data_IF_643001574205
#
_entry.id   IF_643001574205
#
_cell.length_a   1.000
_cell.length_b   1.000
_cell.length_c   1.000
_cell.angle_alpha   90.00
_cell.angle_beta   90.00
_cell.angle_gamma   90.00
#
_symmetry.space_group_name_H-M   'P 1'
#
loop_
_entity.id
_entity.type
_entity.pdbx_description
1 polymer ?
#
# COMPACT_ATOMS: atom_id res chain seq x y z
N UNK A 1 19.65 2.68 -3.69
CA UNK A 1 19.06 2.39 -2.34
C UNK A 1 17.44 2.16 -2.82
N UNK A 2 16.20 2.06 -3.08
CA UNK A 2 15.12 1.88 -3.41
C UNK A 2 14.18 1.50 -2.38
N UNK A 3 13.11 2.21 -2.36
CA UNK A 3 12.37 1.65 -0.81
C UNK A 3 10.86 2.18 -1.15
N UNK A 4 10.33 1.32 -1.05
CA UNK A 4 8.69 1.26 -1.95
C UNK A 4 7.77 1.03 -0.55
N UNK A 5 6.56 1.60 -0.09
CA UNK A 5 5.47 1.02 0.70
C UNK A 5 4.16 0.28 -0.39
N UNK A 6 4.26 -0.60 -0.22
CA UNK A 6 3.68 -1.78 -0.80
C UNK A 6 2.36 -2.15 0.45
N UNK A 7 1.43 -1.43 0.17
CA UNK A 7 -0.42 -1.85 0.52
C UNK A 7 -1.42 -2.67 -0.04
N UNK A 8 -1.64 -3.36 0.40
CA UNK A 8 -2.77 -4.33 -0.24
C UNK A 8 -3.98 -4.44 0.61
N UNK A 9 -4.87 -4.41 -0.19
CA UNK A 9 -6.44 -4.34 0.49
C UNK A 9 -7.42 -5.44 0.11
N UNK A 10 -8.36 -5.77 0.82
CA UNK A 10 -9.22 -6.76 -0.03
C UNK A 10 -10.58 -5.72 -0.16
N UNK A 11 -11.08 -6.01 -1.37
CA UNK A 11 -12.07 -5.17 -1.93
C UNK A 11 -13.57 -6.42 -1.67
N UNK A 12 -14.47 -5.18 -2.48
CA UNK A 12 -15.93 -5.85 -2.19
C UNK A 12 -16.20 -6.65 -2.67
N UNK A 13 -15.53 -7.02 -3.83
CA UNK A 13 -15.31 -7.80 -5.13
C UNK A 13 -14.37 -9.23 -4.74
N UNK A 14 -14.11 -9.63 -3.69
CA UNK A 14 -13.78 -10.51 -3.05
C UNK A 14 -12.21 -10.18 -3.42
N UNK A 15 -11.41 -9.42 -4.23
CA UNK A 15 -10.13 -9.26 -5.02
C UNK A 15 -9.13 -8.58 -3.95
N UNK A 16 -7.99 -8.97 -4.88
CA UNK A 16 -6.97 -7.54 -3.94
C UNK A 16 -6.48 -6.82 -5.19
N UNK A 17 -6.43 -5.65 -4.17
CA UNK A 17 -6.50 -4.39 -4.94
C UNK A 17 -4.65 -3.79 -4.10
N UNK A 18 -3.19 -3.68 -5.22
CA UNK A 18 -2.40 -3.20 -4.47
C UNK A 18 -2.01 -1.96 -4.50
N UNK A 19 -1.63 -0.96 -3.40
CA UNK A 19 -1.38 0.24 -4.17
C UNK A 19 0.18 0.33 -3.52
N UNK A 20 1.42 0.59 -4.24
CA UNK A 20 2.38 0.86 -4.44
C UNK A 20 2.76 2.14 -4.44
N UNK A 21 3.71 2.96 -3.09
CA UNK A 21 4.35 4.64 -3.39
C UNK A 21 5.93 4.03 -3.38
N UNK A 22 6.29 4.89 -4.40
CA UNK A 22 8.16 4.73 -3.99
C UNK A 22 8.36 6.08 -3.50
N UNK A 23 9.33 5.72 -2.79
CA UNK A 23 10.21 6.63 -2.02
C UNK A 23 9.18 7.29 -0.76
N UNK A 24 8.76 6.22 -0.08
CA UNK A 24 7.63 6.78 1.04
C UNK A 24 8.58 7.20 2.46
N UNK A 25 7.81 8.06 2.83
CA UNK A 25 8.52 8.79 3.94
C UNK A 25 9.23 8.38 5.15
N UNK A 26 10.61 8.70 5.41
CA UNK A 26 11.18 8.01 6.17
C UNK A 26 10.95 8.23 7.49
N UNK A 27 10.13 8.89 8.18
CA UNK A 27 8.88 8.72 9.38
C UNK A 27 8.02 8.14 9.33
N UNK A 28 8.18 6.85 8.37
CA UNK A 28 6.62 6.26 7.90
C UNK A 28 6.72 5.09 9.30
N UNK A 29 5.46 5.36 10.43
CA UNK A 29 5.18 4.19 11.30
C UNK A 29 4.35 3.77 10.58
N UNK A 30 4.03 2.23 11.57
CA UNK A 30 2.61 1.07 11.19
C UNK A 30 1.54 1.91 11.59
N UNK A 31 1.53 2.68 12.98
CA UNK A 31 0.25 3.17 13.45
C UNK A 31 -0.31 4.17 12.16
N UNK A 32 0.75 5.29 11.72
CA UNK A 32 0.30 5.90 11.19
C UNK A 32 -0.10 5.15 9.61
N UNK A 33 0.57 4.44 8.90
CA UNK A 33 0.12 3.67 8.10
C UNK A 33 -1.01 3.05 7.87
N UNK A 34 -1.63 2.72 8.89
CA UNK A 34 -2.82 1.86 8.99
C UNK A 34 -3.80 2.88 9.63
N UNK A 35 -3.76 3.52 10.11
CA UNK A 35 -4.78 4.93 10.22
C UNK A 35 -5.12 5.91 8.57
N UNK A 36 -4.17 5.78 7.97
CA UNK A 36 -4.32 6.61 6.62
C UNK A 36 -4.54 5.51 5.87
N UNK A 37 -4.52 4.23 6.16
CA UNK A 37 -4.78 2.99 5.08
C UNK A 37 -6.83 3.22 5.41
N UNK A 38 -6.68 3.33 6.51
CA UNK A 38 -8.53 2.89 6.95
C UNK A 38 -9.17 4.65 6.34
N UNK A 39 -8.68 5.81 6.62
CA UNK A 39 -8.70 6.83 6.06
C UNK A 39 -9.04 6.73 4.59
N UNK A 40 -8.32 6.21 3.65
CA UNK A 40 -8.93 5.96 2.44
C UNK A 40 -9.71 4.77 2.40
N UNK A 41 -10.21 4.06 2.99
CA UNK A 41 -11.63 3.42 2.72
C UNK A 41 -12.23 4.53 3.06
N UNK A 42 -12.12 4.92 3.91
CA UNK A 42 -14.05 5.62 4.60
C UNK A 42 -13.73 6.63 3.30
N UNK A 43 -13.03 7.50 3.11
CA UNK A 43 -13.11 8.58 2.43
C UNK A 43 -13.74 7.71 0.43
N UNK A 44 -13.33 6.70 0.37
CA UNK A 44 -14.54 5.98 -0.98
C UNK A 44 -13.77 6.29 -2.06
N UNK A 45 -12.41 7.31 -2.01
CA UNK A 45 -11.56 7.51 -2.96
C UNK A 45 -10.90 6.98 -4.17
N UNK A 46 -10.36 5.35 -3.72
CA UNK A 46 -9.67 4.96 -4.45
C UNK A 46 -11.69 3.56 -4.96
N UNK A 47 -11.13 3.37 -6.42
CA UNK A 47 -12.27 3.07 -7.11
C UNK A 47 -11.30 2.39 -8.23
N UNK A 48 -10.24 1.27 -7.51
CA UNK A 48 -9.59 0.35 -8.92
C UNK A 48 -10.57 -0.61 -9.24
N UNK A 49 -10.42 -1.36 -10.76
CA UNK A 49 -10.86 -2.50 -11.62
C UNK A 49 -11.37 -3.28 -10.22
N UNK A 50 -10.68 -4.28 -9.59
CA UNK A 50 -10.74 -5.23 -8.46
C UNK A 50 -11.91 -4.84 -7.55
N UNK A 51 -12.51 -3.65 -7.58
CA UNK A 51 -13.39 -3.61 -6.40
C UNK A 51 -12.99 -2.42 -5.87
N UNK A 52 -13.65 -1.67 -4.34
CA UNK A 52 -14.02 -0.79 -3.42
C UNK A 52 -13.20 -1.20 -2.84
N UNK A 53 -12.02 -1.05 -2.04
CA UNK A 53 -11.27 -1.42 -0.76
C UNK A 53 -12.44 -1.44 0.12
N UNK A 54 -12.30 -2.56 1.13
CA UNK A 54 -13.36 -2.31 1.96
C UNK A 54 -12.36 -2.68 3.42
N UNK A 55 -11.11 -3.39 3.32
CA UNK A 55 -10.14 -3.58 4.72
C UNK A 55 -8.53 -3.39 3.96
N UNK A 56 -8.12 -3.99 5.00
CA UNK A 56 -6.28 -3.37 4.56
C UNK A 56 -6.24 -5.35 4.88
N UNK A 57 -5.52 -5.80 3.62
CA UNK A 57 -5.21 -7.16 4.42
C UNK A 57 -3.57 -7.10 4.42
N UNK A 58 -2.66 -6.47 4.19
CA UNK A 58 -1.39 -6.39 4.55
C UNK A 58 -0.84 -4.89 4.20
N UNK A 59 0.39 -4.58 4.97
CA UNK A 59 0.99 -3.66 4.71
C UNK A 59 2.19 -3.48 4.77
N UNK A 60 3.59 -3.14 3.65
CA UNK A 60 4.99 -2.95 4.09
C UNK A 60 5.98 -2.50 3.60
N UNK A 61 6.91 -2.14 4.16
CA UNK A 61 8.38 -1.47 3.22
C UNK A 61 9.28 -2.64 2.29
N UNK A 62 9.13 -2.29 1.43
CA UNK A 62 10.37 -2.94 0.75
C UNK A 62 11.40 -1.90 0.09
N UNK A 63 12.47 -2.69 0.52
CA UNK A 63 14.19 -2.39 0.53
C UNK A 63 14.55 -3.13 -0.65
N UNK A 64 14.87 -2.19 -1.89
CA UNK A 64 15.87 -2.89 -3.31
C UNK A 64 16.70 -2.18 -3.57
N UNK A 65 18.12 -2.98 -2.96
CA UNK A 65 19.14 -3.20 -3.19
C UNK A 65 19.93 -3.49 -4.85
N UNK A 66 20.16 -2.91 -5.77
CA UNK A 66 20.94 -3.06 -7.07
C UNK A 66 21.90 -3.21 -7.29
N UNK A 67 22.20 -4.03 -7.83
CA UNK A 67 23.77 -4.41 -7.62
C UNK A 67 24.51 -4.63 -9.34
N UNK A 68 24.66 -3.66 -9.99
CA UNK A 68 25.07 -4.17 -11.42
C UNK A 68 26.33 -4.96 -11.38
N UNK A 69 26.29 -6.07 -12.19
CA UNK A 69 27.26 -7.25 -12.26
C UNK A 69 28.03 -7.15 -13.45
N UNK A 70 27.21 -6.49 -14.41
CA UNK A 70 27.93 -5.87 -16.11
C UNK A 70 28.01 -4.75 -16.15
#
# INVERSE_FOLDING_TARGET
MTKKLVIVFDTDLSRRFTLTINNPKEDLTEATLVAEAERLIELGVLAPMQGRPVSVHSAKIVEQNVTEII
#
